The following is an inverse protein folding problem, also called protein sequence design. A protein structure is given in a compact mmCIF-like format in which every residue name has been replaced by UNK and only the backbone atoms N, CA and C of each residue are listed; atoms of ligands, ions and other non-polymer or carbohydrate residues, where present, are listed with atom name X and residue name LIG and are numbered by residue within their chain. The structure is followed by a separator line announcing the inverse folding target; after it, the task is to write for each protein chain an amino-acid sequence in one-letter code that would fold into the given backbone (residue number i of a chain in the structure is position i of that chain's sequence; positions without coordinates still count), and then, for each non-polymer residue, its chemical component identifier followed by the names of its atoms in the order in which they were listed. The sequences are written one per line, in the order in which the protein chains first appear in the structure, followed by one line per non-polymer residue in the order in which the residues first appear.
data_IF_364962862577
#
_entry.id   IF_364962862577
#
_cell.length_a   1.000
_cell.length_b   1.000
_cell.length_c   1.000
_cell.angle_alpha   90.00
_cell.angle_beta   90.00
_cell.angle_gamma   90.00
#
_symmetry.space_group_name_H-M   'P 1'
#
loop_
_entity.id
_entity.type
_entity.pdbx_description
1 polymer ?
#
# COMPACT_ATOMS: atom_id res chain seq x y z
N UNK A 1 -15.14 19.49 -1.07
CA UNK A 1 -14.91 18.34 -1.13
C UNK A 1 -14.24 17.96 -1.75
N UNK A 2 -12.09 17.92 -1.06
CA UNK A 2 -11.86 17.00 -1.93
C UNK A 2 -12.14 15.49 -1.83
N UNK A 3 -12.00 14.80 -3.52
CA UNK A 3 -12.26 13.35 -3.22
C UNK A 3 -11.69 13.05 -2.25
N UNK A 4 -12.50 11.67 -1.11
CA UNK A 4 -11.83 11.25 -0.53
C UNK A 4 -10.77 10.62 -1.44
N UNK A 5 -9.01 9.92 -0.88
CA UNK A 5 -8.47 9.39 -1.53
C UNK A 5 -9.09 7.99 -1.85
N UNK A 6 -8.85 6.93 -3.33
CA UNK A 6 -8.78 5.76 -3.40
C UNK A 6 -8.39 5.11 -2.67
N UNK A 7 -9.19 4.27 -1.93
CA UNK A 7 -8.95 2.92 -0.59
C UNK A 7 -7.89 2.06 -1.35
N UNK A 8 -6.66 1.39 -1.39
CA UNK A 8 -6.04 0.68 -2.10
C UNK A 8 -5.03 -0.14 -1.96
N UNK A 9 -5.12 -2.03 -1.46
CA UNK A 9 -4.32 -2.34 -1.16
C UNK A 9 -2.73 -2.58 -2.13
N UNK A 10 -1.99 -1.97 -0.91
CA UNK A 10 -0.31 -1.86 -1.16
C UNK A 10 0.39 -3.13 -1.13
N UNK A 11 0.09 -4.23 -0.26
CA UNK A 11 0.48 -5.80 -0.86
C UNK A 11 -0.18 -6.70 -0.66
N UNK A 12 0.57 -7.43 -1.29
CA UNK A 12 -0.19 -8.71 -1.45
C UNK A 12 -0.05 -10.08 -0.46
N UNK A 13 -0.63 -10.47 0.08
CA UNK A 13 -0.38 -11.59 1.59
C UNK A 13 -0.20 -10.89 2.43
N UNK A 14 0.18 -11.89 3.71
CA UNK A 14 0.95 -11.46 5.08
C UNK A 14 1.85 -10.63 4.97
N UNK A 15 2.36 -9.65 5.42
CA UNK A 15 3.71 -9.20 5.57
C UNK A 15 4.61 -9.35 6.92
N UNK A 16 5.45 -9.83 6.54
CA UNK A 16 5.78 -10.24 7.91
C UNK A 16 6.54 -8.47 8.08
N UNK A 17 6.93 -8.74 10.02
CA UNK A 17 7.50 -7.92 10.43
C UNK A 17 8.60 -6.95 9.09
N UNK A 18 9.73 -6.97 9.12
CA UNK A 18 10.43 -6.24 8.13
C UNK A 18 9.77 -5.64 7.11
N UNK A 19 8.69 -6.64 6.18
CA UNK A 19 7.93 -6.02 5.34
C UNK A 19 6.91 -5.00 5.52
N UNK A 20 6.44 -4.92 6.91
CA UNK A 20 5.45 -4.22 8.14
C UNK A 20 6.08 -2.91 7.63
N UNK A 21 7.47 -2.93 8.65
CA UNK A 21 8.00 -1.29 8.52
C UNK A 21 8.36 -1.05 7.42
N UNK A 22 8.90 -1.47 6.01
CA UNK A 22 9.34 -0.95 4.68
C UNK A 22 8.05 -0.38 4.49
N UNK A 23 6.73 -1.01 4.53
CA UNK A 23 5.20 -0.03 3.98
C UNK A 23 4.42 0.78 4.86
N UNK A 24 5.26 1.35 6.41
CA UNK A 24 5.31 2.37 6.59
C UNK A 24 6.44 3.20 5.92
N UNK A 25 6.98 3.09 5.76
CA UNK A 25 8.51 3.46 5.00
C UNK A 25 8.66 4.43 3.41
N UNK A 26 7.22 3.44 2.95
CA UNK A 26 7.19 3.25 1.81
C UNK A 26 7.70 4.42 0.74
N UNK A 27 7.46 5.50 1.33
CA UNK A 27 7.36 7.19 0.73
C UNK A 27 8.73 8.05 1.50
N UNK A 28 9.66 7.07 2.16
CA UNK A 28 10.70 7.96 2.99
C UNK A 28 11.34 8.51 1.67
N UNK A 29 11.52 8.41 0.69
CA UNK A 29 12.49 8.45 -0.43
C UNK A 29 11.63 9.99 -1.33
N UNK A 30 10.78 10.22 -0.88
CA UNK A 30 9.31 11.67 -1.79
C UNK A 30 10.32 12.81 -1.16
N UNK A 31 10.80 13.58 -2.75
CA UNK A 31 11.31 14.86 -2.32
C UNK A 31 10.31 15.60 -1.51
N UNK A 32 11.12 16.83 -0.72
CA UNK A 32 10.01 17.17 -0.14
C UNK A 32 9.17 17.05 0.91
N UNK A 33 8.99 15.98 1.20
CA UNK A 33 8.90 14.54 2.12
C UNK A 33 7.82 15.65 3.11
N UNK A 34 8.38 16.66 3.87
CA UNK A 34 7.59 17.24 4.73
C UNK A 34 7.22 18.79 4.63
N UNK A 35 7.18 18.79 2.98
CA UNK A 35 6.35 20.07 2.49
C UNK A 35 5.09 19.64 1.86
N UNK A 36 4.27 20.81 1.93
CA UNK A 36 2.62 20.37 1.81
C UNK A 36 1.86 19.60 2.63
N UNK A 37 0.81 19.09 1.98
CA UNK A 37 -0.15 18.21 2.43
C UNK A 37 -0.03 17.01 1.72
N UNK A 38 0.58 16.16 2.62
CA UNK A 38 1.20 14.54 2.13
C UNK A 38 -0.03 13.62 2.23
N UNK A 39 -1.47 14.11 3.29
CA UNK A 39 -2.56 13.15 3.57
C UNK A 39 -2.80 12.45 2.26
N UNK A 40 -2.96 13.26 1.45
CA UNK A 40 -4.09 12.08 -0.06
C UNK A 40 -2.84 11.06 -0.47
N UNK A 41 -1.24 11.19 -0.26
CA UNK A 41 -0.70 9.83 -0.49
C UNK A 41 -0.76 8.98 0.50
N UNK A 42 -0.94 8.89 1.93
CA UNK A 42 -1.16 7.54 2.64
C UNK A 42 -2.14 7.32 2.73
N UNK A 43 -2.97 8.39 2.92
CA UNK A 43 -4.28 7.97 3.30
C UNK A 43 -5.14 7.13 2.31
N UNK A 44 -5.65 6.07 3.02
CA UNK A 44 -6.58 4.77 2.41
C UNK A 44 -5.83 3.79 1.26
N UNK A 45 -4.52 4.02 1.81
CA UNK A 45 -3.56 2.54 1.74
C UNK A 45 -3.74 1.75 2.66
N UNK A 46 -3.60 0.17 2.40
CA UNK A 46 -4.03 -0.92 3.17
C UNK A 46 -3.41 -1.93 3.27
N UNK A 47 -2.54 -3.02 3.90
CA UNK A 47 -2.08 -4.50 4.25
C UNK A 47 -2.27 -5.54 4.73
N UNK A 48 -2.58 -6.65 4.46
CA UNK A 48 -2.52 -7.66 5.71
C UNK A 48 -1.11 -8.04 6.38
N UNK A 49 -1.14 -8.18 7.90
CA UNK A 49 -0.22 -8.21 8.91
C UNK A 49 -0.70 -9.98 9.45
N UNK A 50 0.79 -10.21 10.21
CA UNK A 50 0.64 -10.86 11.21
C UNK A 50 -0.31 -10.57 12.62
N UNK A 51 -0.47 -11.87 12.78
CA UNK A 51 -1.15 -11.57 15.04
C UNK A 51 -0.47 -10.48 15.26
N UNK A 52 1.26 -11.58 15.62
CA UNK A 52 2.31 -10.99 16.37
C UNK A 52 2.71 -9.30 16.02
N UNK A 53 2.51 -9.10 15.08
CA UNK A 53 2.80 -7.27 13.82
C UNK A 53 1.91 -6.68 14.80
N UNK A 54 0.82 -7.18 14.53
CA UNK A 54 -0.59 -5.78 15.58
C UNK A 54 -0.43 -6.14 16.68
N UNK A 55 -0.10 -7.13 17.32
CA UNK A 55 -0.15 -7.17 19.03
C UNK A 55 1.00 -6.29 19.32
N UNK A 56 2.19 -6.43 18.53
CA UNK A 56 3.52 -5.76 18.99
C UNK A 56 2.68 -4.18 18.75
N UNK A 57 2.69 -3.67 17.60
CA UNK A 57 1.90 -2.25 17.43
C UNK A 57 1.09 -2.20 18.44
N UNK A 58 -0.25 -3.08 18.84
CA UNK A 58 -0.67 -2.50 20.42
C UNK A 58 -0.07 -2.24 21.51
N UNK A 59 0.94 -2.99 21.66
CA UNK A 59 1.66 -2.98 22.84
C UNK A 59 2.78 -1.87 22.83
N UNK A 60 3.19 -1.01 21.85
CA UNK A 60 4.28 0.13 21.61
C UNK A 60 4.06 1.17 22.21
N UNK A 61 2.32 1.33 22.10
CA UNK A 61 2.38 2.67 22.92
C UNK A 61 0.71 2.99 23.41
N UNK A 62 0.12 3.39 24.03
CA UNK A 62 -1.34 3.80 24.24
C UNK A 62 -1.79 3.76 23.16
N UNK A 63 -3.09 3.03 22.64
CA UNK A 63 -3.40 3.78 21.27
C UNK A 63 -4.39 5.15 21.48
N UNK A 64 -4.59 5.96 20.66
CA UNK A 64 -5.35 7.03 20.36
C UNK A 64 -7.20 6.84 20.76
N UNK A 65 -7.44 5.55 20.57
CA UNK A 65 -8.95 4.65 20.74
C UNK A 65 -8.92 3.95 20.11
N UNK A 66 -9.54 2.67 21.28
CA UNK A 66 -10.26 1.22 21.46
C UNK A 66 -11.36 1.28 20.43
N UNK A 67 -11.96 0.36 19.75
CA UNK A 67 -13.13 0.36 19.24
C UNK A 67 -13.58 -0.82 18.65
N UNK A 68 -13.96 -1.70 19.13
CA UNK A 68 -14.25 -3.37 18.61
C UNK A 68 -12.98 -3.97 18.99
N UNK A 69 -12.71 -4.60 17.73
CA UNK A 69 -11.86 -4.99 17.15
C UNK A 69 -10.74 -3.95 16.72
N UNK A 70 -10.91 -2.88 16.76
CA UNK A 70 -10.22 -1.82 16.03
C UNK A 70 -9.24 -0.95 16.67
N UNK A 71 -8.28 -0.46 16.57
CA UNK A 71 -7.82 0.60 17.49
C UNK A 71 -6.65 1.39 16.58
N UNK A 72 -6.20 2.53 16.64
CA UNK A 72 -5.79 3.91 16.01
C UNK A 72 -4.34 3.91 16.85
N UNK A 73 -3.10 4.20 16.27
CA UNK A 73 -2.31 4.80 16.80
C UNK A 73 -2.84 6.51 17.04
N UNK A 74 -2.11 7.02 18.29
CA UNK A 74 -1.61 8.02 18.93
C UNK A 74 -0.51 9.24 17.59
N UNK A 75 0.65 8.79 17.41
CA UNK A 75 1.46 9.30 16.28
C UNK A 75 0.60 9.33 15.33
N UNK A 76 0.41 10.90 14.81
CA UNK A 76 0.34 10.86 13.26
C UNK A 76 1.07 10.63 12.15
N UNK A 77 0.98 10.48 11.03
CA UNK A 77 1.94 10.30 10.06
C UNK A 77 2.45 11.70 9.02
N UNK A 78 0.26 12.03 8.83
CA UNK A 78 0.49 13.82 8.28
C UNK A 78 -0.52 14.12 8.27
N UNK A 79 -0.47 15.06 8.75
CA UNK A 79 -1.81 16.12 9.53
C UNK A 79 -2.28 15.23 10.01
N UNK A 80 -3.68 14.45 9.77
CA UNK A 80 -4.81 13.95 10.29
C UNK A 80 -4.57 12.24 10.22
N UNK A 81 -4.07 12.21 9.23
CA UNK A 81 -3.99 11.06 8.94
C UNK A 81 -2.84 9.83 10.02
N UNK A 82 -3.45 8.62 10.27
CA UNK A 82 -2.49 8.00 11.50
C UNK A 82 -2.78 6.06 10.71
N UNK A 83 -2.12 5.78 11.25
CA UNK A 83 -2.52 3.90 11.56
C UNK A 83 -3.10 3.52 11.75
N UNK A 84 -4.26 2.84 11.75
CA UNK A 84 -5.57 2.11 11.95
C UNK A 84 -4.98 0.49 11.79
N UNK A 85 -5.28 -0.07 13.11
CA UNK A 85 -4.94 -1.45 13.07
C UNK A 85 -6.57 -2.22 13.26
N UNK A 86 -7.01 -3.42 12.51
CA UNK A 86 -8.27 -4.02 12.22
C UNK A 86 -7.84 -5.56 12.62
N UNK A 87 -9.06 -6.33 13.44
CA UNK A 87 -8.47 -7.86 13.53
C UNK A 87 -9.76 -7.90 12.97
N UNK A 88 -10.11 -8.76 11.88
CA UNK A 88 -11.23 -8.98 11.26
C UNK A 88 -11.37 -10.47 11.20
N UNK A 89 -12.86 -11.14 10.62
CA UNK A 89 -12.96 -11.97 11.16
C UNK A 89 -13.38 -12.78 9.55
N UNK A 90 -12.90 -13.93 8.76
CA UNK A 90 -13.23 -14.50 7.91
C UNK A 90 -13.56 -15.53 7.80
N UNK A 91 -14.95 -16.08 7.88
CA UNK A 91 -14.57 -18.17 7.79
C UNK A 91 -14.10 -18.77 9.04
N UNK A 92 -14.46 -17.90 10.38
CA UNK A 92 -14.11 -18.41 11.36
C UNK A 92 -12.33 -17.77 12.00
N UNK A 93 -12.10 -17.63 10.92
CA UNK A 93 -10.50 -17.10 11.41
C UNK A 93 -10.36 -15.29 11.17
N UNK A 94 -9.60 -15.12 12.84
CA UNK A 94 -9.10 -13.91 12.56
C UNK A 94 -8.09 -13.39 11.65
N UNK A 95 -8.13 -11.82 10.77
CA UNK A 95 -6.78 -11.95 10.05
C UNK A 95 -6.57 -10.49 10.22
N UNK A 96 -5.21 -10.00 10.33
CA UNK A 96 -4.80 -8.97 10.49
C UNK A 96 -4.67 -7.47 9.93
N UNK A 97 -4.86 -6.55 9.92
CA UNK A 97 -4.64 -5.37 9.01
C UNK A 97 -4.13 -4.16 9.51
N UNK A 98 -3.71 -3.47 8.40
CA UNK A 98 -3.49 -2.17 8.50
C UNK A 98 -4.03 -1.37 7.41
N UNK A 99 -4.33 -0.30 8.14
CA UNK A 99 -4.69 1.28 6.85
C UNK A 99 -4.21 2.13 7.47
N UNK A 100 -3.77 3.07 6.96
CA UNK A 100 -4.13 4.54 6.57
C UNK A 100 -5.05 5.61 6.74
N UNK A 101 -5.74 6.08 7.99
CA UNK A 101 -6.75 6.82 7.97
C UNK A 101 -6.36 7.61 7.96
N UNK A 102 -7.48 8.55 7.12
CA UNK A 102 -7.50 10.13 7.92
C UNK A 102 -8.62 10.86 8.54
N UNK A 103 -8.27 10.93 10.11
CA UNK A 103 -9.33 10.44 11.04
C UNK A 103 -10.06 12.13 10.86
N UNK A 104 -10.03 13.04 9.79
CA UNK A 104 -10.29 14.26 9.74
C UNK A 104 -11.95 13.66 9.28
N UNK A 105 -11.56 13.02 8.47
CA UNK A 105 -13.30 11.96 7.72
C UNK A 105 -13.65 11.13 8.40
N UNK A 106 -14.66 11.24 9.73
CA UNK A 106 -14.99 10.00 10.30
C UNK A 106 -15.63 9.12 9.64
N UNK A 107 -15.70 9.25 9.08
CA UNK A 107 -16.11 7.97 7.94
C UNK A 107 -15.58 6.85 7.66
N UNK A 108 -14.16 7.42 7.39
CA UNK A 108 -12.90 6.96 6.44
C UNK A 108 -12.65 5.45 7.29
N UNK A 109 -12.83 4.75 8.51
CA UNK A 109 -12.20 3.62 9.22
C UNK A 109 -12.96 2.63 8.78
N UNK A 110 -14.30 2.99 8.68
CA UNK A 110 -15.55 2.39 8.27
C UNK A 110 -15.41 2.10 6.88
N UNK A 111 -15.34 3.01 5.78
CA UNK A 111 -14.85 2.87 4.57
C UNK A 111 -13.72 1.65 3.97
N UNK A 112 -12.88 1.61 5.05
CA UNK A 112 -11.34 0.82 5.07
C UNK A 112 -11.38 -0.14 5.35
N UNK A 113 -12.17 -0.35 6.55
CA UNK A 113 -13.20 -1.65 7.00
C UNK A 113 -14.20 -2.79 6.25
N UNK A 114 -14.64 -1.89 4.96
CA UNK A 114 -15.69 -2.49 4.22
C UNK A 114 -15.22 -2.85 3.08
N UNK A 115 -13.94 -1.68 2.92
CA UNK A 115 -13.26 -2.36 1.22
C UNK A 115 -12.37 -3.46 1.73
N UNK A 116 -11.63 -3.29 2.97
CA UNK A 116 -10.76 -4.64 3.28
C UNK A 116 -11.69 -6.28 3.24
N UNK A 117 -12.99 -5.82 4.29
CA UNK A 117 -13.74 -7.08 4.37
C UNK A 117 -14.53 -7.46 2.29
N UNK A 118 -15.09 -6.23 1.71
CA UNK A 118 -15.06 -6.26 0.11
C UNK A 118 -14.18 -7.09 -0.93
N UNK A 119 -12.87 -6.66 -0.65
CA UNK A 119 -11.57 -7.11 -0.91
C UNK A 119 -11.20 -8.56 -1.09
N UNK A 120 -11.14 -8.91 0.66
CA UNK A 120 -11.13 -9.86 0.78
C UNK A 120 -11.88 -11.03 1.12
N UNK A 121 -13.06 -10.98 0.83
CA UNK A 121 -13.74 -12.25 0.80
C UNK A 121 -14.08 -12.60 -0.83
N UNK A 122 -13.46 -12.17 -1.52
CA UNK A 122 -13.77 -12.60 -2.73
C UNK A 122 -13.12 -14.01 -3.61
N UNK A 123 -13.82 -14.75 -3.85
CA UNK A 123 -13.74 -16.07 -4.15
C UNK A 123 -12.24 -16.79 -4.63
N UNK A 124 -12.28 -15.60 -5.91
CA UNK A 124 -11.33 -15.39 -6.55
C UNK A 124 -10.34 -14.28 -6.70
N UNK A 125 -9.34 -13.73 -6.29
CA UNK A 125 -8.65 -12.37 -5.41
C UNK A 125 -7.25 -12.19 -7.23
N UNK A 126 -7.66 -12.19 -8.13
CA UNK A 126 -6.22 -11.50 -8.56
C UNK A 126 -6.16 -9.78 -8.31
N UNK A 127 -5.10 -10.02 -8.57
CA UNK A 127 -5.08 -8.41 -8.23
C UNK A 127 -5.11 -7.24 -9.47
N UNK A 128 -6.01 -6.48 -9.26
CA UNK A 128 -5.95 -5.55 -10.65
C UNK A 128 -4.69 -5.18 -10.71
N UNK A 129 -4.35 -4.28 -12.04
CA UNK A 129 -3.81 -3.57 -12.21
C UNK A 129 -2.49 -2.39 -11.25
N UNK A 130 -3.93 -1.42 -10.82
CA UNK A 130 -3.06 -0.73 -9.58
C UNK A 130 -2.69 -1.82 -8.59
N UNK A 131 -3.23 -2.50 -8.05
CA UNK A 131 -3.06 -3.26 -6.75
C UNK A 131 -1.60 -4.05 -7.10
N UNK A 132 -0.87 -4.54 -8.61
CA UNK A 132 0.13 -5.24 -8.95
C UNK A 132 1.18 -3.89 -9.24
N UNK A 133 0.52 -2.75 -9.16
CA UNK A 133 1.51 -1.78 -9.42
C UNK A 133 2.00 -1.00 -7.70
N UNK A 134 1.42 -1.05 -6.93
CA UNK A 134 1.06 -0.38 -5.42
C UNK A 134 1.78 -2.19 -5.17
N UNK A 135 2.25 -2.93 -4.99
CA UNK A 135 3.13 -4.44 -4.54
C UNK A 135 4.27 -4.05 -5.10
N UNK A 136 4.31 -3.87 -6.03
CA UNK A 136 5.60 -3.67 -6.75
C UNK A 136 6.50 -2.50 -6.54
N UNK A 137 5.99 -1.39 -6.35
CA UNK A 137 6.01 -0.22 -5.12
C UNK A 137 7.40 -0.85 -4.23
N UNK A 138 5.93 -1.47 -3.35
CA UNK A 138 6.36 -1.90 -2.04
C UNK A 138 7.41 -3.16 -1.90
N UNK A 139 7.71 -3.58 -2.88
CA UNK A 139 8.99 -5.17 -2.83
C UNK A 139 9.83 -4.47 -3.50
N UNK A 140 9.93 -3.32 -4.28
CA UNK A 140 11.36 -2.79 -4.79
C UNK A 140 12.23 -2.27 -3.88
N UNK A 141 13.44 -2.71 -3.68
CA UNK A 141 14.06 -1.91 -2.93
C UNK A 141 14.27 -0.80 -2.96
N UNK A 142 14.56 0.53 -2.31
CA UNK A 142 14.79 1.70 -2.26
C UNK A 142 15.80 2.35 -3.49
N UNK A 143 17.01 1.59 -3.53
CA UNK A 143 17.75 1.85 -4.17
C UNK A 143 17.58 1.71 -5.97
N UNK A 144 16.33 1.05 -6.17
CA UNK A 144 15.57 0.71 -7.50
C UNK A 144 14.55 1.48 -7.44
N UNK A 145 13.63 2.29 -6.97
CA UNK A 145 12.52 2.84 -6.67
C UNK A 145 12.86 4.21 -6.53
N UNK A 146 12.21 5.17 -6.78
CA UNK A 146 12.31 6.95 -6.58
C UNK A 146 10.68 7.98 -7.05
N UNK A 147 11.61 8.75 -7.43
CA UNK A 147 10.69 9.95 -7.51
C UNK A 147 11.40 10.41 -8.78
N UNK A 148 10.18 10.93 -9.68
CA UNK A 148 10.86 11.56 -11.02
C UNK A 148 11.27 12.76 -10.02
N UNK A 149 12.30 13.98 -10.40
CA UNK A 149 12.93 14.57 -10.13
C UNK A 149 13.26 15.63 -11.39
N UNK A 150 13.84 16.79 -11.16
CA UNK A 150 13.77 18.04 -12.01
C UNK A 150 14.46 17.35 -13.55
N UNK A 151 15.09 16.49 -13.42
CA UNK A 151 15.19 15.87 -15.01
C UNK A 151 14.47 15.46 -16.28
N UNK A 152 12.99 15.38 -15.41
CA UNK A 152 11.85 14.09 -15.90
C UNK A 152 11.21 15.87 -16.75
N UNK A 153 10.43 15.54 -17.46
CA UNK A 153 9.28 16.83 -17.95
C UNK A 153 8.07 17.22 -16.55
N UNK A 154 8.08 18.59 -16.60
CA UNK A 154 7.13 18.99 -15.31
C UNK A 154 6.09 18.32 -15.04
N UNK A 155 5.55 18.13 -16.44
CA UNK A 155 3.85 16.92 -16.03
C UNK A 155 4.38 15.73 -15.31
N UNK A 156 5.65 14.84 -15.36
CA UNK A 156 6.40 13.50 -14.91
C UNK A 156 6.82 13.72 -13.31
N UNK A 157 7.19 15.28 -13.04
CA UNK A 157 7.39 15.65 -11.25
C UNK A 157 7.33 15.26 -10.14
N UNK A 158 7.42 13.98 -9.49
CA UNK A 158 6.71 13.99 -8.21
C UNK A 158 5.91 12.73 -8.80
N UNK A 159 5.74 11.84 -9.71
CA UNK A 159 5.70 10.84 -9.99
C UNK A 159 6.78 9.39 -9.54
N UNK A 160 5.95 8.35 -9.14
CA UNK A 160 6.72 7.35 -8.80
C UNK A 160 7.49 6.73 -10.04
N UNK A 161 8.98 6.17 -9.67
CA UNK A 161 9.87 5.47 -11.03
C UNK A 161 10.66 4.64 -10.60
N UNK A 162 10.56 3.81 -11.25
CA UNK A 162 11.04 2.57 -10.96
C UNK A 162 12.16 2.19 -11.88
N UNK A 163 13.52 1.61 -11.79
CA UNK A 163 14.72 1.14 -12.15
C UNK A 163 13.71 -0.53 -12.85
N UNK A 164 14.37 -0.38 -14.43
CA UNK A 164 14.36 -1.52 -15.14
C UNK A 164 15.62 -2.30 -15.81
N UNK A 165 15.69 -3.26 -15.79
CA UNK A 165 17.28 -3.83 -15.49
C UNK A 165 17.07 -4.66 -17.17
N UNK A 166 17.32 -3.61 -18.68
CA UNK A 166 17.36 -4.36 -20.20
C UNK A 166 18.46 -5.01 -20.34
N UNK A 167 19.24 -5.76 -19.38
CA UNK A 167 20.28 -6.98 -19.65
C UNK A 167 21.60 -6.04 -20.45
N UNK A 168 21.69 -6.34 -21.44
CA UNK A 168 23.04 -6.17 -22.18
C UNK A 168 22.31 -4.34 -22.70
N UNK A 169 21.06 -4.06 -22.71
CA UNK A 169 20.93 -2.36 -23.12
C UNK A 169 21.06 -1.33 -21.76
N UNK A 170 21.59 -2.02 -20.46
CA UNK A 170 21.91 -1.21 -19.30
C UNK A 170 20.43 -0.90 -18.88
N UNK A 171 19.93 -0.29 -17.18
CA UNK A 171 19.38 -0.27 -16.69
C UNK A 171 18.76 1.68 -17.40
N UNK A 172 17.29 1.20 -17.22
CA UNK A 172 16.49 2.44 -17.57
C UNK A 172 15.50 3.04 -16.22
N UNK A 173 15.34 3.94 -16.03
CA UNK A 173 14.37 4.66 -15.44
C UNK A 173 12.83 5.20 -15.90
N UNK A 174 11.61 4.48 -15.15
CA UNK A 174 10.59 4.54 -16.01
C UNK A 174 9.30 4.92 -14.81
N UNK A 175 8.50 5.73 -15.30
CA UNK A 175 7.30 6.09 -14.14
C UNK A 175 6.71 4.60 -14.25
N UNK A 176 6.40 4.57 -12.92
CA UNK A 176 5.74 3.24 -12.29
C UNK A 176 4.27 2.95 -12.89
N UNK A 177 3.95 4.11 -13.22
CA UNK A 177 2.39 3.70 -13.86
C UNK A 177 2.25 3.56 -15.47
N UNK A 178 3.36 3.68 -15.97
CA UNK A 178 3.66 3.40 -17.46
C UNK A 178 4.46 1.72 -17.70
N UNK A 179 4.17 1.04 -16.50
CA UNK A 179 4.82 -0.06 -16.68
C UNK A 179 3.63 -0.89 -18.18
N UNK A 180 3.90 -1.52 -18.86
CA UNK A 180 3.58 -2.27 -19.20
C UNK A 180 2.99 -3.64 -19.14
N UNK A 181 2.26 -4.13 -18.83
CA UNK A 181 1.72 -5.52 -18.87
C UNK A 181 2.87 -6.64 -18.56
N UNK A 182 3.68 -6.66 -19.56
CA UNK A 182 4.96 -7.27 -19.25
C UNK A 182 6.02 -7.20 -18.38
N UNK A 183 6.23 -6.08 -18.02
CA UNK A 183 6.87 -5.41 -17.21
C UNK A 183 6.40 -5.64 -15.79
N UNK A 184 5.05 -5.88 -15.66
CA UNK A 184 4.29 -5.66 -14.42
C UNK A 184 4.71 -7.18 -13.94
N UNK A 185 4.38 -7.85 -14.92
CA UNK A 185 5.05 -9.43 -14.91
C UNK A 185 5.90 -10.11 -14.30
N UNK A 186 6.45 -9.17 -15.13
CA UNK A 186 8.62 -9.71 -14.94
C UNK A 186 8.71 -9.18 -13.50
N UNK A 187 8.05 -7.80 -12.87
CA UNK A 187 8.26 -7.81 -11.52
C UNK A 187 7.79 -8.59 -10.44
N UNK A 188 6.37 -8.50 -10.61
CA UNK A 188 6.26 -9.56 -9.52
C UNK A 188 6.61 -11.05 -9.15
N UNK A 189 6.34 -11.37 -8.33
CA UNK A 189 7.23 -12.64 -7.30
C UNK A 189 6.21 -13.83 -8.26
N UNK A 190 6.87 -14.78 -8.38
CA UNK A 190 6.43 -15.93 -9.73
C UNK A 190 4.65 -16.54 -9.35
N UNK A 191 4.76 -16.79 -8.36
CA UNK A 191 3.46 -16.98 -7.78
C UNK A 191 2.30 -15.68 -8.01
N UNK A 192 2.49 -14.69 -8.02
CA UNK A 192 2.03 -13.31 -8.35
C UNK A 192 1.69 -13.17 -10.11
N UNK A 193 2.40 -13.94 -10.68
CA UNK A 193 2.58 -13.62 -12.35
C UNK A 193 1.09 -13.77 -12.85
N UNK A 194 0.33 -14.90 -12.37
CA UNK A 194 -0.57 -15.67 -13.37
C UNK A 194 -1.95 -14.81 -13.02
N UNK A 195 -2.30 -14.15 -14.10
CA UNK A 195 -3.84 -14.25 -13.94
C UNK A 195 -4.52 -15.52 -14.01
N UNK A 196 -5.75 -15.70 -13.85
CA UNK A 196 -6.77 -17.25 -13.94
C UNK A 196 -6.71 -16.59 -15.30
N UNK A 197 -6.26 -17.58 -16.49
CA UNK A 197 -6.76 -17.24 -17.95
C UNK A 197 -8.50 -17.26 -17.71
N UNK A 198 -9.24 -16.60 -18.58
CA UNK A 198 -10.27 -16.98 -19.01
C UNK A 198 -10.82 -18.04 -19.60
N UNK A 199 -11.61 -18.71 -18.60
CA UNK A 199 -11.93 -20.18 -18.97
C UNK A 199 -12.70 -19.92 -20.33
N UNK A 200 -12.38 -20.20 -20.94
CA UNK A 200 -13.12 -19.94 -22.40
C UNK A 200 -14.70 -20.67 -22.33
N UNK A 201 -15.69 -19.27 -22.22
CA UNK A 201 -16.82 -20.40 -22.49
C UNK A 201 -17.15 -20.19 -23.05
#
# INVERSE_FOLDING_TARGET
MNPSPAIRKIFQGVASRQQMFRMFDRHAQRPNRWEGDASPLYAGEWFEMGEAEHDYMFEILPPLWIRGSMFAMREFLTGSVTSVFFALRFDGVIRHFHGYCDLSDRETVERMRVAIIERESRPVRPMTREERLEHIWSITADDYRGYAGDRWDEAARGKRTIMLYGGAAGSTLKLLNDLTDDEIAAKLPVQLRQLPSPIAA
#
